data_IF_712721895202
#
_entry.id   IF_712721895202
#
_cell.length_a   1.000
_cell.length_b   1.000
_cell.length_c   1.000
_cell.angle_alpha   90.00
_cell.angle_beta   90.00
_cell.angle_gamma   90.00
#
_symmetry.space_group_name_H-M   'P 1'
#
loop_
_entity.id
_entity.type
_entity.pdbx_description
1 polymer ?
#
# COMPACT_ATOMS: atom_id res chain seq x y z
N UNK A 1 -26.07 -31.83 -10.63
CA UNK A 1 -24.70 -30.82 -11.30
C UNK A 1 -24.88 -29.32 -11.27
N UNK A 2 -24.22 -28.68 -10.30
CA UNK A 2 -24.62 -26.98 -10.13
C UNK A 2 -24.10 -26.75 -11.52
N UNK A 3 -24.06 -26.01 -12.34
CA UNK A 3 -23.20 -25.52 -13.28
C UNK A 3 -22.59 -24.01 -12.67
N UNK A 4 -21.76 -23.55 -11.86
CA UNK A 4 -21.78 -22.26 -11.90
C UNK A 4 -20.64 -21.43 -12.74
N UNK A 5 -21.58 -21.27 -13.91
CA UNK A 5 -20.82 -20.28 -14.85
C UNK A 5 -20.31 -18.87 -14.70
N UNK A 6 -18.55 -19.52 -14.29
CA UNK A 6 -17.64 -18.06 -13.95
C UNK A 6 -18.08 -17.57 -14.84
N UNK A 7 -18.74 -16.59 -15.05
CA UNK A 7 -18.09 -15.10 -16.16
C UNK A 7 -16.48 -14.43 -15.94
N UNK A 8 -15.30 -15.70 -16.91
CA UNK A 8 -14.60 -14.88 -17.17
C UNK A 8 -14.91 -13.16 -17.62
N UNK A 9 -14.73 -12.04 -17.14
CA UNK A 9 -14.71 -10.71 -17.53
C UNK A 9 -13.19 -10.47 -17.89
N UNK A 10 -12.64 -11.01 -19.28
CA UNK A 10 -11.24 -10.57 -19.66
C UNK A 10 -11.49 -9.10 -19.74
N UNK A 11 -11.23 -8.94 -18.50
CA UNK A 11 -10.73 -7.30 -18.53
C UNK A 11 -8.83 -7.49 -18.93
N UNK A 12 -9.12 -6.85 -20.31
CA UNK A 12 -7.28 -6.35 -20.79
C UNK A 12 -6.32 -6.40 -20.22
N UNK A 13 -5.32 -7.23 -20.28
CA UNK A 13 -3.85 -6.08 -19.15
C UNK A 13 -2.63 -5.96 -19.75
N UNK A 14 -1.74 -5.36 -19.30
CA UNK A 14 -0.79 -4.94 -19.58
C UNK A 14 0.25 -6.06 -19.18
N UNK A 15 1.91 -5.98 -19.71
CA UNK A 15 2.94 -6.99 -19.34
C UNK A 15 3.44 -5.54 -19.03
N UNK A 16 3.80 -5.80 -17.62
CA UNK A 16 4.92 -5.32 -17.20
C UNK A 16 6.20 -6.01 -16.78
N UNK A 17 7.55 -5.40 -17.13
CA UNK A 17 8.80 -6.30 -17.02
C UNK A 17 9.23 -5.41 -15.97
N UNK A 18 9.64 -6.47 -15.00
CA UNK A 18 10.33 -6.29 -13.33
C UNK A 18 11.54 -5.28 -13.89
N UNK A 19 11.73 -4.23 -13.52
CA UNK A 19 12.91 -3.57 -12.62
C UNK A 19 14.15 -4.19 -11.80
N UNK A 20 14.83 -3.52 -12.05
CA UNK A 20 15.88 -3.82 -10.50
C UNK A 20 15.67 -3.11 -9.30
N UNK A 21 15.47 -3.88 -8.20
CA UNK A 21 14.51 -3.13 -6.94
C UNK A 21 13.09 -3.32 -6.72
N UNK A 22 12.26 -3.67 -8.28
CA UNK A 22 10.57 -3.69 -7.65
C UNK A 22 10.37 -4.81 -7.08
N UNK A 23 9.58 -4.84 -6.76
CA UNK A 23 8.29 -5.67 -6.00
C UNK A 23 6.96 -5.76 -6.62
N UNK A 24 6.34 -6.72 -6.53
CA UNK A 24 5.18 -7.52 -6.80
C UNK A 24 4.48 -6.18 -6.53
N UNK A 25 4.47 -5.92 -5.07
CA UNK A 25 3.42 -4.61 -4.73
C UNK A 25 3.80 -3.56 -4.92
N UNK A 26 4.73 -3.03 -5.17
CA UNK A 26 5.34 -1.60 -5.88
C UNK A 26 4.83 -1.77 -7.55
N UNK A 27 4.49 -2.42 -7.77
CA UNK A 27 4.25 -3.12 -9.22
C UNK A 27 2.52 -3.26 -9.32
N UNK A 28 1.86 -3.29 -8.41
CA UNK A 28 0.61 -3.42 -8.41
C UNK A 28 -0.10 -1.97 -8.01
N UNK A 29 0.77 -1.67 -6.71
CA UNK A 29 0.27 -0.71 -6.38
C UNK A 29 0.46 0.70 -7.27
N UNK A 30 1.58 0.86 -7.88
CA UNK A 30 1.99 2.07 -9.07
C UNK A 30 1.21 1.91 -10.13
N UNK A 31 0.73 1.00 -10.30
CA UNK A 31 -0.63 0.58 -11.52
C UNK A 31 -1.91 0.18 -11.34
N UNK A 32 -2.17 0.80 -9.78
CA UNK A 32 -3.53 0.65 -9.33
C UNK A 32 -4.26 -0.58 -9.43
N UNK A 33 -3.84 -1.73 -9.41
CA UNK A 33 -3.94 -3.14 -9.49
C UNK A 33 -4.12 -3.89 -8.12
N UNK A 34 -4.84 -4.12 -8.02
CA UNK A 34 -5.05 -5.18 -6.29
C UNK A 34 -3.60 -6.02 -6.79
N UNK A 35 -3.48 -6.68 -5.26
CA UNK A 35 -2.06 -7.78 -5.28
C UNK A 35 -2.66 -8.72 -5.88
N UNK A 36 -4.02 -9.33 -5.14
CA UNK A 36 -4.75 -10.55 -5.63
C UNK A 36 -5.01 -10.27 -7.02
N UNK A 37 -5.46 -9.75 -7.44
CA UNK A 37 -5.56 -9.89 -8.96
C UNK A 37 -4.66 -10.10 -9.68
N UNK A 38 -3.45 -8.95 -9.21
CA UNK A 38 -1.87 -9.77 -9.83
C UNK A 38 -1.62 -11.04 -9.57
N UNK A 39 -1.75 -11.21 -8.05
CA UNK A 39 -1.24 -12.86 -8.15
C UNK A 39 -2.09 -14.14 -8.94
N UNK A 40 -3.49 -13.82 -8.69
CA UNK A 40 -4.51 -14.20 -9.75
C UNK A 40 -4.45 -14.50 -11.16
N UNK A 41 -4.27 -13.31 -11.43
CA UNK A 41 -3.75 -13.57 -13.23
C UNK A 41 -2.02 -13.70 -13.42
N UNK A 42 -1.37 -14.36 -12.88
CA UNK A 42 0.06 -14.56 -12.72
C UNK A 42 0.78 -15.63 -12.11
N UNK A 43 -0.38 -17.28 -12.09
CA UNK A 43 -0.06 -18.13 -10.87
C UNK A 43 1.18 -18.92 -11.11
N UNK A 44 1.98 -18.43 -11.85
CA UNK A 44 3.44 -18.71 -12.01
C UNK A 44 4.38 -18.02 -11.27
N UNK A 45 3.89 -16.83 -10.75
CA UNK A 45 4.90 -15.70 -10.09
C UNK A 45 4.73 -16.08 -8.39
N UNK A 46 6.12 -16.20 -8.39
CA UNK A 46 6.49 -16.00 -6.79
C UNK A 46 6.48 -14.30 -6.10
N UNK A 47 5.69 -13.96 -4.82
CA UNK A 47 5.99 -12.80 -5.07
C UNK A 47 6.81 -11.93 -4.36
N UNK A 48 7.71 -12.96 -3.75
CA UNK A 48 9.06 -12.89 -3.22
C UNK A 48 10.54 -13.20 -4.12
N UNK A 49 10.01 -13.69 -5.22
CA UNK A 49 11.19 -13.74 -6.36
C UNK A 49 10.77 -13.34 -7.46
N UNK A 50 10.93 -11.92 -7.61
CA UNK A 50 11.23 -11.03 -8.98
C UNK A 50 12.30 -11.17 -8.84
N UNK A 51 12.75 -11.43 -10.63
CA UNK A 51 14.07 -11.18 -11.56
C UNK A 51 13.52 -9.62 -12.52
N UNK A 52 14.67 -9.04 -12.52
CA UNK A 52 14.72 -8.04 -13.47
C UNK A 52 14.22 -8.34 -15.17
N UNK A 53 13.64 -7.99 -15.63
CA UNK A 53 12.79 -8.69 -16.93
C UNK A 53 12.13 -9.75 -16.76
N UNK A 54 11.90 -9.90 -15.64
CA UNK A 54 10.44 -11.37 -15.50
C UNK A 54 9.37 -10.29 -16.28
N UNK A 55 8.27 -10.73 -16.77
CA UNK A 55 6.67 -10.46 -17.06
C UNK A 55 5.93 -10.54 -16.38
N UNK A 56 5.21 -9.64 -15.44
CA UNK A 56 4.01 -9.59 -14.88
C UNK A 56 2.98 -9.18 -16.17
N UNK A 57 2.14 -9.85 -15.74
CA UNK A 57 0.19 -9.48 -16.11
C UNK A 57 -0.32 -8.52 -14.85
N UNK A 58 -0.47 -7.35 -15.31
CA UNK A 58 -1.29 -6.32 -15.33
C UNK A 58 -2.70 -6.43 -15.38
N UNK A 59 -3.75 -7.01 -14.75
CA UNK A 59 -4.94 -6.96 -15.10
C UNK A 59 -5.71 -5.75 -14.68
N UNK A 60 -6.63 -5.46 -16.10
CA UNK A 60 -7.34 -4.33 -16.10
C UNK A 60 -6.32 -2.70 -16.35
N UNK A 61 -5.14 -2.82 -16.72
CA UNK A 61 -4.36 -1.81 -17.54
C UNK A 61 -4.25 -1.95 -18.33
N UNK A 62 -4.81 -1.43 -19.37
CA UNK A 62 -4.91 -1.04 -20.99
C UNK A 62 -3.64 -0.59 -21.27
N UNK A 63 -3.22 0.37 -20.55
CA UNK A 63 -1.43 0.87 -21.19
C UNK A 63 -1.00 1.39 -19.60
N UNK A 64 0.82 0.92 -19.89
CA UNK A 64 1.79 1.30 -18.86
C UNK A 64 2.06 2.63 -19.35
N UNK A 65 1.81 3.55 -18.70
CA UNK A 65 2.34 5.13 -18.93
C UNK A 65 3.77 4.76 -18.87
N UNK A 66 4.57 4.57 -19.89
CA UNK A 66 6.07 4.21 -19.92
C UNK A 66 6.38 5.83 -18.89
N UNK A 67 6.91 5.50 -17.88
CA UNK A 67 7.89 6.51 -17.21
C UNK A 67 9.22 6.81 -17.59
N UNK A 68 9.03 6.54 -18.74
CA UNK A 68 10.28 6.92 -19.77
C UNK A 68 10.89 8.06 -18.71
N UNK A 69 11.64 8.10 -17.99
CA UNK A 69 12.73 9.28 -17.42
C UNK A 69 13.34 9.68 -19.00
N UNK A 70 13.22 11.04 -19.25
CA UNK A 70 14.26 11.96 -19.60
C UNK A 70 15.72 11.58 -19.57
N UNK A 71 15.45 10.90 -21.21
CA UNK A 71 17.21 11.75 -21.53
C UNK A 71 16.80 12.37 -22.90
N UNK A 72 15.35 12.10 -24.06
CA UNK A 72 15.64 12.83 -25.26
C UNK A 72 15.35 14.04 -25.26
N UNK A 73 13.98 14.47 -24.01
CA UNK A 73 13.32 15.69 -23.48
C UNK A 73 14.44 17.01 -23.74
N UNK A 74 15.39 17.16 -24.39
CA UNK A 74 16.54 17.89 -23.80
C UNK A 74 17.07 18.41 -25.37
N UNK A 75 16.76 17.68 -26.56
CA UNK A 75 16.91 18.32 -27.50
C UNK A 75 16.31 18.62 -28.77
N UNK A 76 14.88 18.75 -28.38
CA UNK A 76 13.77 19.27 -29.30
C UNK A 76 13.70 20.54 -28.80
N UNK A 77 14.04 21.69 -27.96
CA UNK A 77 14.03 22.52 -27.52
C UNK A 77 14.54 23.65 -28.40
N UNK A 78 14.03 23.37 -29.84
CA UNK A 78 14.33 24.50 -31.13
C UNK A 78 13.02 24.35 -32.33
N UNK A 79 11.46 25.27 -31.77
CA UNK A 79 11.16 25.54 -32.85
C UNK A 79 9.61 26.27 -32.03
N UNK A 80 9.19 27.38 -31.71
CA UNK A 80 7.97 27.93 -31.11
C UNK A 80 6.89 28.30 -32.46
N UNK A 81 5.90 28.81 -32.03
CA UNK A 81 4.43 28.16 -32.25
C UNK A 81 3.53 28.58 -33.15
N UNK A 82 1.53 28.62 -32.87
CA UNK A 82 0.90 29.23 -32.22
C UNK A 82 -0.30 28.58 -31.59
N UNK A 83 -0.66 29.30 -30.44
CA UNK A 83 -2.37 29.23 -30.45
C UNK A 83 -3.81 28.75 -30.58
N UNK A 84 -4.68 28.35 -29.66
CA UNK A 84 -5.38 28.91 -29.58
C UNK A 84 -6.61 27.98 -28.99
N UNK A 85 -7.13 28.53 -27.88
CA UNK A 85 -8.65 28.43 -26.99
C UNK A 85 -9.87 27.76 -27.28
N UNK A 86 -10.26 26.46 -26.96
CA UNK A 86 -11.80 26.37 -26.60
C UNK A 86 -12.49 25.91 -25.58
N UNK A 87 -13.01 26.28 -24.59
CA UNK A 87 -13.72 26.35 -23.54
C UNK A 87 -15.16 25.63 -23.54
N UNK A 88 -15.75 24.36 -23.34
CA UNK A 88 -16.96 24.33 -22.73
C UNK A 88 -17.10 23.56 -22.04
N UNK A 89 -17.93 23.99 -20.85
CA UNK A 89 -18.83 23.66 -19.77
C UNK A 89 -19.43 22.26 -20.12
N UNK A 90 -19.86 21.54 -19.10
CA UNK A 90 -21.01 21.08 -19.04
C UNK A 90 -21.07 20.36 -17.12
N UNK A 91 -21.84 21.15 -16.63
CA UNK A 91 -22.51 20.62 -15.52
C UNK A 91 -22.75 19.34 -15.79
N UNK A 92 -22.94 18.33 -14.98
CA UNK A 92 -23.91 17.24 -14.79
C UNK A 92 -23.96 16.97 -13.31
N UNK A 93 -25.48 17.19 -13.24
CA UNK A 93 -26.31 17.57 -11.86
C UNK A 93 -25.81 15.97 -10.54
N UNK A 94 -25.61 16.47 -9.97
CA UNK A 94 -25.65 15.81 -8.61
C UNK A 94 -27.23 15.29 -8.17
N UNK A 95 -27.25 13.80 -8.57
CA UNK A 95 -28.64 13.21 -7.42
C UNK A 95 -27.86 12.20 -6.47
N UNK A 96 -28.40 12.74 -5.69
CA UNK A 96 -28.01 12.23 -4.36
C UNK A 96 -28.75 10.23 -4.54
N UNK A 97 -27.47 9.92 -4.30
CA UNK A 97 -28.06 8.31 -3.66
C UNK A 97 -26.80 7.89 -2.17
N UNK A 98 -28.05 8.81 -1.11
CA UNK A 98 -27.68 7.93 -0.02
C UNK A 98 -28.39 6.90 0.36
N UNK A 99 -27.11 6.37 1.07
CA UNK A 99 -27.49 5.10 1.77
C UNK A 99 -26.84 3.87 1.89
N UNK A 100 -26.30 3.49 3.28
CA UNK A 100 -25.11 2.18 3.67
C UNK A 100 -24.04 1.93 3.82
N UNK A 101 -23.21 3.36 3.35
CA UNK A 101 -21.52 3.52 4.24
C UNK A 101 -21.27 3.73 5.60
N UNK A 102 -22.27 4.28 6.27
CA UNK A 102 -21.89 4.63 7.60
C UNK A 102 -22.01 3.15 8.85
N UNK A 103 -22.39 2.42 8.26
CA UNK A 103 -22.60 1.33 9.44
C UNK A 103 -21.40 -0.10 9.43
N UNK A 104 -20.79 -0.01 7.60
CA UNK A 104 -19.64 -0.47 7.75
C UNK A 104 -18.35 -0.11 8.71
N UNK A 105 -17.95 1.03 8.58
CA UNK A 105 -16.75 2.26 9.46
C UNK A 105 -17.15 1.64 10.59
N UNK A 106 -17.96 1.61 11.45
CA UNK A 106 -18.44 1.46 13.19
C UNK A 106 -17.48 -0.10 12.94
N UNK A 107 -17.82 -1.11 12.34
CA UNK A 107 -17.47 -2.77 12.39
C UNK A 107 -15.59 -2.93 12.67
N UNK A 108 -15.46 -2.07 11.77
CA UNK A 108 -14.07 -2.00 10.96
C UNK A 108 -13.00 -1.27 12.33
N UNK A 109 -13.67 -0.59 13.10
CA UNK A 109 -13.10 0.54 14.24
C UNK A 109 -13.02 -0.34 15.55
N UNK A 110 -13.20 -1.62 15.53
CA UNK A 110 -13.47 -2.30 17.20
C UNK A 110 -12.37 -3.52 16.90
N UNK A 111 -11.82 -4.01 15.36
CA UNK A 111 -10.94 -4.93 15.06
C UNK A 111 -9.73 -4.94 15.57
N UNK A 112 -9.19 -3.75 15.67
CA UNK A 112 -7.46 -4.00 14.93
C UNK A 112 -7.03 -3.49 16.96
N UNK A 113 -6.09 -4.25 16.98
CA UNK A 113 -5.16 -3.75 17.83
C UNK A 113 -4.04 -2.68 17.96
N UNK A 114 -3.91 -2.08 19.07
CA UNK A 114 -2.60 -1.20 19.05
C UNK A 114 -1.16 -2.33 18.90
N UNK A 115 -0.26 -1.64 17.34
CA UNK A 115 0.96 -2.13 17.01
C UNK A 115 2.22 -2.35 17.86
N UNK A 116 2.48 -1.57 19.50
CA UNK A 116 2.88 -1.51 20.35
C UNK A 116 2.64 -0.78 21.48
N UNK A 117 3.47 -1.10 22.50
CA UNK A 117 2.65 -0.26 23.70
C UNK A 117 3.92 1.31 23.58
N UNK A 118 3.49 2.22 23.22
CA UNK A 118 4.20 3.62 23.61
C UNK A 118 3.43 4.65 23.82
N UNK A 119 4.23 5.81 22.97
CA UNK A 119 3.47 7.45 23.31
C UNK A 119 3.52 7.92 21.89
N UNK A 120 1.71 8.13 21.29
CA UNK A 120 2.37 9.06 20.32
C UNK A 120 3.42 9.78 19.85
N UNK A 121 4.00 9.54 19.09
CA UNK A 121 5.10 11.31 18.82
C UNK A 121 4.91 11.74 17.92
N UNK A 122 4.11 11.37 16.58
CA UNK A 122 3.97 12.00 15.35
C UNK A 122 2.21 11.65 15.03
N UNK A 123 1.05 12.44 14.57
CA UNK A 123 0.06 12.46 13.92
C UNK A 123 -0.53 12.08 12.83
N UNK A 124 -1.15 11.48 12.36
CA UNK A 124 -1.25 11.44 10.72
C UNK A 124 -2.03 12.80 10.15
N UNK A 125 -1.53 13.16 8.99
CA UNK A 125 -2.14 13.88 7.95
C UNK A 125 -0.82 15.29 7.81
N UNK A 126 -1.20 16.31 7.21
CA UNK A 126 -0.14 17.29 6.40
C UNK A 126 0.33 17.88 7.79
N UNK A 127 2.05 18.48 7.33
CA UNK A 127 2.71 19.13 8.27
C UNK A 127 3.46 20.15 7.33
N UNK A 128 4.11 21.13 6.97
CA UNK A 128 5.06 22.02 6.07
C UNK A 128 5.05 21.35 4.84
N UNK A 129 3.94 21.21 4.23
CA UNK A 129 3.88 20.39 2.61
C UNK A 129 3.67 19.55 2.52
N UNK A 130 4.38 18.52 3.79
CA UNK A 130 4.64 17.05 3.74
C UNK A 130 3.10 16.42 4.42
N UNK A 131 2.91 15.58 3.70
CA UNK A 131 1.70 14.10 4.52
C UNK A 131 2.79 13.25 4.78
N UNK A 132 2.21 13.26 6.31
CA UNK A 132 2.58 12.10 7.07
C UNK A 132 1.15 10.98 7.12
N UNK A 133 1.76 9.73 6.36
CA UNK A 133 0.47 8.99 6.02
C UNK A 133 0.23 7.72 7.29
N UNK A 134 1.00 8.17 8.02
CA UNK A 134 0.80 7.01 9.59
C UNK A 134 0.63 8.09 10.99
N UNK A 135 1.08 7.02 11.97
CA UNK A 135 1.11 7.44 12.75
C UNK A 135 2.85 7.22 13.34
N UNK A 136 3.33 7.64 14.09
CA UNK A 136 4.59 7.99 15.08
C UNK A 136 4.51 7.10 16.59
N UNK A 137 4.94 6.36 16.65
CA UNK A 137 4.99 5.92 18.08
C UNK A 137 6.26 5.68 18.68
N UNK A 138 6.66 6.34 19.61
CA UNK A 138 7.60 6.54 21.00
C UNK A 138 7.88 5.09 21.54
N UNK A 139 8.78 4.22 21.90
CA UNK A 139 8.59 3.02 22.34
C UNK A 139 10.31 2.89 22.57
N UNK A 140 10.35 2.07 23.44
CA UNK A 140 11.31 1.44 24.21
C UNK A 140 12.35 1.00 23.19
N UNK A 141 13.47 0.70 22.97
CA UNK A 141 14.65 0.04 22.23
C UNK A 141 14.14 -1.59 22.00
N UNK A 142 13.95 -2.18 21.04
CA UNK A 142 13.47 -3.88 21.23
C UNK A 142 12.64 -3.99 21.95
N UNK A 143 11.33 -3.38 22.31
CA UNK A 143 9.87 -3.67 22.05
C UNK A 143 9.42 -4.48 21.23
N UNK A 144 8.72 -5.53 21.69
CA UNK A 144 7.61 -5.96 20.56
C UNK A 144 6.87 -4.76 19.68
N UNK A 145 6.88 -5.38 18.24
CA UNK A 145 5.76 -4.76 17.36
C UNK A 145 4.92 -6.08 16.98
N UNK A 146 3.78 -5.46 16.80
CA UNK A 146 2.60 -7.08 17.11
C UNK A 146 1.82 -6.58 15.63
N UNK A 147 1.08 -7.49 15.08
CA UNK A 147 0.22 -6.99 13.83
C UNK A 147 -1.14 -7.25 14.72
N UNK A 148 -1.26 -5.57 13.99
CA UNK A 148 -2.73 -5.67 14.38
C UNK A 148 -3.61 -5.77 14.17
N UNK A 149 -3.95 -6.76 13.10
CA UNK A 149 -5.00 -7.60 12.71
C UNK A 149 -4.31 -8.93 11.99
N UNK A 150 -5.02 -9.69 12.19
CA UNK A 150 -4.72 -10.95 11.35
C UNK A 150 -4.90 -10.55 10.12
N UNK A 151 -4.05 -11.34 9.24
CA UNK A 151 -3.64 -11.39 7.61
C UNK A 151 -2.38 -12.02 7.32
N UNK A 152 -1.80 -11.97 5.95
CA UNK A 152 -1.34 -12.11 5.26
C UNK A 152 0.24 -11.31 5.22
N UNK A 153 1.23 -11.53 5.49
CA UNK A 153 2.74 -10.62 5.15
C UNK A 153 2.66 -10.70 4.02
N UNK A 154 2.54 -9.56 3.08
CA UNK A 154 2.88 -9.21 1.79
C UNK A 154 4.25 -8.93 1.25
N UNK A 155 4.82 -8.35 2.13
CA UNK A 155 6.18 -7.09 2.18
C UNK A 155 7.02 -7.40 3.54
N UNK A 156 8.29 -8.34 3.25
CA UNK A 156 9.52 -7.87 3.89
C UNK A 156 10.15 -7.19 3.96
N UNK A 157 11.15 -5.99 3.76
CA UNK A 157 12.35 -5.23 3.20
C UNK A 157 12.44 -3.71 3.53
N UNK A 158 13.57 -3.63 2.76
CA UNK A 158 14.11 -2.02 3.20
C UNK A 158 13.76 -1.39 1.85
N UNK A 159 13.43 -1.44 0.69
CA UNK A 159 13.41 -0.85 -0.76
C UNK A 159 12.57 0.26 -0.61
N UNK A 160 11.71 0.25 -0.08
CA UNK A 160 10.35 1.57 0.22
C UNK A 160 11.16 2.92 0.93
N UNK A 161 11.76 3.89 0.06
CA UNK A 161 12.37 4.92 0.45
C UNK A 161 11.61 5.94 1.23
N UNK A 162 12.29 6.00 2.54
CA UNK A 162 12.04 6.62 3.83
C UNK A 162 11.32 5.64 4.55
N UNK A 163 10.70 4.58 4.38
CA UNK A 163 10.41 3.64 5.09
C UNK A 163 11.46 2.81 6.12
N UNK A 164 12.50 2.49 5.68
CA UNK A 164 13.29 1.42 6.16
C UNK A 164 12.97 0.16 6.08
N UNK A 165 13.90 -0.72 7.49
CA UNK A 165 13.04 -1.73 7.71
C UNK A 165 11.88 -1.95 7.73
N UNK A 166 10.75 -2.77 7.12
CA UNK A 166 9.14 -2.75 6.64
C UNK A 166 8.64 -3.92 6.69
N UNK A 167 7.84 -4.09 7.17
CA UNK A 167 6.60 -5.66 6.92
C UNK A 167 5.53 -4.80 6.94
N UNK A 168 4.57 -5.28 5.19
CA UNK A 168 3.45 -5.14 5.28
C UNK A 168 2.24 -6.25 5.45
N UNK A 169 1.54 -6.08 6.11
CA UNK A 169 0.61 -6.99 6.24
C UNK A 169 -0.73 -6.81 5.41
N UNK A 170 -1.00 -7.56 4.64
CA UNK A 170 -2.67 -7.45 3.93
C UNK A 170 -3.75 -8.49 4.71
N UNK A 171 -5.10 -8.20 5.05
CA UNK A 171 -6.08 -8.23 5.36
C UNK A 171 -7.47 -8.62 4.62
N UNK A 172 -8.31 -8.63 5.28
CA UNK A 172 -9.66 -8.37 4.82
C UNK A 172 -10.07 -7.42 3.91
N UNK A 173 -11.10 -7.08 3.31
CA UNK A 173 -11.75 -6.36 2.61
C UNK A 173 -10.47 -5.16 2.19
N UNK A 174 -9.46 -5.75 1.75
CA UNK A 174 -8.19 -5.05 0.81
C UNK A 174 -8.05 -3.65 1.87
N UNK A 175 -7.67 -4.11 3.00
CA UNK A 175 -7.05 -3.11 4.44
C UNK A 175 -5.83 -3.93 4.26
N UNK A 176 -4.58 -2.90 4.47
CA UNK A 176 -3.58 -3.35 5.31
C UNK A 176 -2.88 -2.45 6.53
N UNK A 177 -2.20 -2.77 6.63
CA UNK A 177 -1.39 -2.18 8.10
C UNK A 177 0.24 -2.93 7.44
N UNK A 178 1.16 -1.09 7.76
CA UNK A 178 2.60 -0.92 7.39
C UNK A 178 2.99 -0.97 8.81
N UNK A 179 4.14 -1.36 9.10
CA UNK A 179 5.04 -1.49 10.31
C UNK A 179 6.68 -1.05 9.70
N UNK A 180 6.94 0.16 9.57
CA UNK A 180 8.31 0.52 9.69
C UNK A 180 8.70 0.60 10.28
N UNK A 181 10.84 1.25 10.15
CA UNK A 181 11.48 1.61 11.05
C UNK A 181 11.98 0.09 11.76
N UNK A 182 11.59 -0.48 11.50
CA UNK A 182 11.49 -2.05 12.28
C UNK A 182 13.23 -2.20 12.64
N UNK A 183 13.42 -2.38 13.93
CA UNK A 183 14.73 -3.45 13.99
C UNK A 183 15.06 -5.12 14.14
N UNK A 184 14.98 -5.52 14.57
CA UNK A 184 14.32 -7.16 13.93
C UNK A 184 13.64 -8.03 13.33
N UNK A 185 13.31 -8.21 12.31
CA UNK A 185 11.82 -8.81 11.60
C UNK A 185 11.97 -10.20 12.36
N UNK A 186 10.62 -10.73 12.66
CA UNK A 186 10.48 -12.04 12.81
C UNK A 186 9.54 -12.65 12.19
N UNK A 187 9.12 -12.21 10.97
CA UNK A 187 8.36 -12.67 10.21
C UNK A 187 9.04 -12.28 8.60
N UNK A 188 8.61 -13.71 7.72
CA UNK A 188 8.57 -13.98 6.21
C UNK A 188 7.78 -13.48 5.69
N UNK A 189 7.96 -12.68 4.23
CA UNK A 189 7.14 -12.94 3.16
C UNK A 189 5.73 -14.28 2.93
N UNK A 190 4.87 -14.10 2.83
CA UNK A 190 3.85 -15.12 2.91
C UNK A 190 3.27 -15.53 3.95
N UNK A 191 4.20 -15.47 4.98
CA UNK A 191 3.56 -15.88 6.67
C UNK A 191 2.11 -15.39 7.09
N UNK A 192 1.08 -16.19 7.28
CA UNK A 192 -0.15 -15.68 7.75
C UNK A 192 0.47 -15.42 9.42
N UNK A 193 -0.51 -14.44 9.66
CA UNK A 193 -0.46 -13.81 11.10
C UNK A 193 -1.32 -13.83 12.04
N UNK A 194 -1.47 -13.58 13.43
CA UNK A 194 -2.39 -13.49 13.86
C UNK A 194 -2.50 -12.15 14.48
N UNK A 195 -3.65 -11.51 14.87
CA UNK A 195 -3.85 -10.42 15.49
C UNK A 195 -2.99 -10.33 16.93
N UNK A 196 -2.43 -9.76 17.41
CA UNK A 196 -1.37 -9.22 18.50
C UNK A 196 -0.47 -10.25 18.38
N UNK A 197 0.19 -11.25 17.21
CA UNK A 197 1.13 -11.73 16.93
C UNK A 197 2.14 -10.64 16.64
N UNK A 198 3.42 -10.95 17.27
CA UNK A 198 4.58 -10.28 17.67
C UNK A 198 5.25 -10.90 16.38
N UNK A 199 5.68 -9.21 15.38
CA UNK A 199 6.17 -9.83 13.89
C UNK A 199 7.11 -9.02 13.84
N UNK A 200 8.01 -8.27 14.95
CA UNK A 200 9.15 -7.91 14.71
C UNK A 200 9.10 -6.78 16.04
N UNK A 201 10.77 -6.50 15.86
CA UNK A 201 11.36 -5.74 16.96
C UNK A 201 11.54 -4.33 16.97
N UNK A 202 11.03 -3.66 17.84
CA UNK A 202 11.63 -1.82 17.55
C UNK A 202 13.54 -1.97 17.64
N UNK A 203 13.60 -0.77 16.44
CA UNK A 203 15.23 -0.95 16.05
C UNK A 203 15.64 -0.07 17.51
N UNK A 204 16.86 0.16 18.14
CA UNK A 204 17.78 1.09 18.92
C UNK A 204 17.91 2.07 17.87
N UNK A 205 17.77 3.51 18.19
CA UNK A 205 18.19 4.39 17.46
C UNK A 205 19.09 5.59 18.49
N UNK A 206 19.75 5.15 19.52
CA UNK A 206 20.89 6.11 20.08
C UNK A 206 19.60 5.93 21.43
N UNK A 207 18.78 4.96 22.21
CA UNK A 207 18.32 5.02 23.55
C UNK A 207 17.04 5.13 23.21
N UNK A 208 16.21 5.59 21.91
CA UNK A 208 14.98 5.47 21.28
C UNK A 208 14.75 4.98 20.15
N UNK A 209 13.60 4.90 19.81
CA UNK A 209 12.90 3.70 19.15
C UNK A 209 11.63 4.53 18.56
N UNK A 210 11.03 4.35 17.16
CA UNK A 210 9.84 4.73 16.92
C UNK A 210 9.36 3.62 15.70
N UNK A 211 7.79 3.12 16.07
CA UNK A 211 7.41 2.66 14.60
C UNK A 211 6.77 3.22 14.21
N UNK A 212 6.93 3.51 12.99
CA UNK A 212 5.70 4.48 11.48
C UNK A 212 4.62 3.20 11.62
N UNK A 213 3.68 3.66 11.62
CA UNK A 213 2.44 3.01 11.57
C UNK A 213 1.35 3.33 10.71
N UNK A 214 1.17 2.42 9.54
CA UNK A 214 -0.27 2.85 8.51
C UNK A 214 -1.38 1.89 8.38
N UNK A 215 -2.44 2.72 8.23
CA UNK A 215 -3.88 1.90 7.98
C UNK A 215 -4.36 2.04 6.84
N UNK A 216 -4.21 0.98 5.88
CA UNK A 216 -4.44 1.46 4.24
C UNK A 216 -5.59 1.08 3.65
N UNK A 217 -5.95 1.40 2.80
CA UNK A 217 -7.47 0.73 1.98
C UNK A 217 -7.33 0.86 0.81
N UNK A 218 -6.34 -0.04 -0.28
CA UNK A 218 -5.84 -0.06 -1.65
C UNK A 218 -4.09 0.83 -1.43
N UNK A 219 -4.98 2.42 -2.05
CA UNK A 219 -4.26 3.41 -2.21
C UNK A 219 -3.93 4.89 -1.08
N UNK A 220 -5.37 4.05 -0.61
CA UNK A 220 -5.36 5.59 0.51
C UNK A 220 -4.90 5.48 2.12
N UNK A 221 -3.95 5.83 2.62
CA UNK A 221 -3.71 5.76 3.89
C UNK A 221 -4.90 6.65 4.47
N UNK A 222 -5.36 6.48 5.80
CA UNK A 222 -6.15 6.51 6.81
C UNK A 222 -5.75 7.02 7.92
N UNK A 223 -6.35 7.78 9.16
CA UNK A 223 -5.42 8.17 10.31
C UNK A 223 -5.56 6.85 10.92
N UNK A 224 -4.66 6.36 11.34
CA UNK A 224 -4.69 5.01 12.22
C UNK A 224 -5.18 5.07 13.72
N UNK A 225 -5.81 6.19 14.88
CA UNK A 225 -6.16 6.60 15.53
C UNK A 225 -7.93 6.17 15.57
N UNK A 226 -8.49 6.35 14.19
CA UNK A 226 -9.98 6.51 13.70
C UNK A 226 -10.28 5.11 13.75
N UNK A 227 -9.51 3.78 13.66
CA UNK A 227 -9.38 2.66 14.10
C UNK A 227 -8.78 1.83 15.19
N UNK A 228 -7.90 2.35 15.94
CA UNK A 228 -7.61 2.15 17.17
C UNK A 228 -8.19 1.85 17.98
N UNK A 229 -8.27 1.05 19.15
CA UNK A 229 -9.29 1.29 20.22
C UNK A 229 -8.31 2.25 20.94
N UNK A 230 -9.33 3.46 21.90
CA UNK A 230 -8.92 4.27 22.93
C UNK A 230 -7.91 3.75 23.71
N UNK A 231 -6.75 4.34 24.15
CA UNK A 231 -5.75 4.79 24.91
C UNK A 231 -6.74 4.73 26.39
#
# INVERSE_FOLDING_TARGET
MLLVTVSCHSRGGAIYYVEKGDTLWRIAHSHHVSMQEVLKANPRIRAHRLYPGQKVLLPGVSELKHVEKRVVKLIESRSAPPSQKLNKNTSVRKTQVQRSVSTKRKSFQAQFSWPARGKIASSFGRRDQKMHNGIDIELSPQSDIESSLEGHVIFVGQDIQGYGPTVIIAHAENLFTVYSHLGSILVQQGQKVRKSQTIAKAANQKGKAYLHFEIRQAKLAYDPLLYLPKA
#
